data_IF_034683373442
#
_entry.id   IF_034683373442
#
_cell.length_a   1.000
_cell.length_b   1.000
_cell.length_c   1.000
_cell.angle_alpha   90.00
_cell.angle_beta   90.00
_cell.angle_gamma   90.00
#
_symmetry.space_group_name_H-M   'P 1'
#
loop_
_entity.id
_entity.type
_entity.pdbx_description
1 polymer ?
#
# COMPACT_ATOMS: atom_id res chain seq x y z
N UNK A 1 4.03 12.76 -60.13
CA UNK A 1 4.06 11.69 -58.95
C UNK A 1 4.48 11.55 -58.10
N UNK A 2 5.65 11.57 -57.97
CA UNK A 2 6.97 11.82 -56.26
C UNK A 2 5.97 12.71 -55.07
N UNK A 3 5.38 13.25 -55.44
CA UNK A 3 5.14 14.09 -54.69
C UNK A 3 3.50 14.14 -53.90
N UNK A 4 2.60 13.05 -54.66
CA UNK A 4 1.43 12.43 -54.53
C UNK A 4 1.56 11.85 -53.71
N UNK A 5 2.79 10.49 -53.94
CA UNK A 5 2.96 9.67 -53.15
C UNK A 5 3.74 9.94 -51.66
N UNK A 6 4.56 10.96 -51.79
CA UNK A 6 4.78 11.70 -50.31
C UNK A 6 3.28 11.99 -49.34
N UNK A 7 2.87 12.66 -49.93
CA UNK A 7 1.51 13.24 -49.59
C UNK A 7 0.62 12.22 -48.85
N UNK A 8 0.40 11.16 -49.66
CA UNK A 8 -0.17 9.83 -49.37
C UNK A 8 0.25 9.22 -47.93
N UNK A 9 1.70 8.72 -48.32
CA UNK A 9 2.79 8.61 -47.10
C UNK A 9 2.53 9.11 -45.75
N UNK A 10 2.46 10.37 -46.18
CA UNK A 10 2.50 11.31 -44.87
C UNK A 10 1.25 11.19 -44.64
N UNK A 11 0.26 11.01 -45.10
CA UNK A 11 -1.76 11.26 -44.72
C UNK A 11 -1.68 9.64 -43.81
N UNK A 12 -1.11 8.86 -44.04
CA UNK A 12 -0.98 7.43 -43.86
C UNK A 12 -0.42 7.16 -42.64
N UNK A 13 0.70 8.32 -42.03
CA UNK A 13 1.05 8.07 -41.05
C UNK A 13 0.44 9.05 -39.70
N UNK A 14 -0.23 9.75 -40.05
CA UNK A 14 -0.83 10.58 -39.55
C UNK A 14 -2.42 10.11 -38.90
N UNK A 15 -2.66 8.72 -39.42
CA UNK A 15 -3.82 7.90 -39.14
C UNK A 15 -3.58 6.93 -37.68
N UNK A 16 -2.08 6.92 -37.77
CA UNK A 16 -1.26 5.85 -36.59
C UNK A 16 -1.10 7.01 -35.23
N UNK A 17 -2.31 7.57 -34.70
CA UNK A 17 -2.53 7.87 -33.48
C UNK A 17 -3.15 7.23 -32.28
N UNK A 18 -2.61 6.06 -32.56
CA UNK A 18 -3.00 5.03 -31.95
C UNK A 18 -3.51 5.86 -30.13
N UNK A 19 -4.67 5.66 -30.20
CA UNK A 19 -5.27 7.10 -28.82
C UNK A 19 -5.13 6.12 -27.92
N UNK A 20 -4.20 6.15 -27.04
CA UNK A 20 -4.09 5.27 -25.82
C UNK A 20 -4.95 5.65 -25.14
N UNK A 21 -5.84 4.21 -24.73
CA UNK A 21 -7.03 4.22 -23.85
C UNK A 21 -6.74 4.85 -22.64
N UNK A 22 -7.23 5.61 -22.43
CA UNK A 22 -7.09 6.29 -21.02
C UNK A 22 -8.40 5.99 -19.85
N UNK A 23 -8.01 5.57 -18.78
CA UNK A 23 -9.00 4.76 -17.85
C UNK A 23 -8.37 5.47 -16.68
N UNK A 24 -9.44 6.29 -16.14
CA UNK A 24 -9.43 7.25 -14.91
C UNK A 24 -10.43 6.53 -13.42
N UNK A 25 -9.19 6.30 -12.32
CA UNK A 25 -10.20 5.86 -11.21
C UNK A 25 -10.90 7.24 -9.98
N UNK A 26 -11.90 6.80 -9.94
CA UNK A 26 -12.72 8.21 -9.46
C UNK A 26 -13.38 7.62 -8.22
N UNK A 27 -13.68 8.43 -7.20
CA UNK A 27 -14.93 8.09 -6.26
C UNK A 27 -15.97 7.80 -6.36
N UNK A 28 -17.20 8.00 -5.44
CA UNK A 28 -18.45 8.27 -5.69
C UNK A 28 -18.71 9.84 -5.56
N UNK A 29 -18.03 10.64 -5.53
CA UNK A 29 -17.92 11.93 -5.75
C UNK A 29 -17.35 12.52 -7.14
N UNK A 30 -17.02 11.77 -7.94
CA UNK A 30 -16.52 11.94 -8.98
C UNK A 30 -14.85 12.42 -8.19
N UNK A 31 -14.71 12.41 -7.83
CA UNK A 31 -12.55 12.90 -7.35
C UNK A 31 -11.80 11.66 -7.76
N UNK A 32 -11.23 11.82 -8.48
CA UNK A 32 -9.59 11.39 -8.74
C UNK A 32 -8.83 10.38 -7.71
N UNK A 33 -9.29 8.96 -7.41
CA UNK A 33 -8.84 8.07 -6.62
C UNK A 33 -7.28 7.81 -7.30
N UNK A 34 -5.90 8.30 -6.40
CA UNK A 34 -5.18 7.96 -7.23
C UNK A 34 -4.20 7.04 -6.22
N UNK A 35 -3.14 6.31 -7.21
CA UNK A 35 -2.68 5.04 -6.37
C UNK A 35 -3.13 3.63 -6.99
N UNK A 36 -4.06 3.70 -7.41
CA UNK A 36 -4.50 2.21 -7.71
C UNK A 36 -4.23 1.55 -8.71
N UNK A 37 -4.31 0.30 -8.09
CA UNK A 37 -3.50 -1.19 -8.32
C UNK A 37 -4.65 -1.90 -9.32
N UNK A 38 -3.82 -1.52 -10.69
CA UNK A 38 -4.41 -2.03 -11.77
C UNK A 38 -4.17 -3.48 -12.12
N UNK A 39 -4.33 -4.73 -12.10
CA UNK A 39 -4.01 -6.09 -12.26
C UNK A 39 -4.86 -6.56 -13.75
N UNK A 40 -4.28 -7.77 -14.14
CA UNK A 40 -5.09 -8.76 -14.58
C UNK A 40 -5.84 -9.72 -13.93
N UNK A 41 -6.36 -10.24 -14.54
CA UNK A 41 -7.56 -11.11 -13.24
C UNK A 41 -6.75 -12.60 -13.21
N UNK A 42 -5.62 -12.77 -13.86
CA UNK A 42 -4.89 -13.68 -13.03
C UNK A 42 -3.97 -12.71 -11.83
N UNK A 43 -3.73 -11.41 -11.41
CA UNK A 43 -3.36 -10.68 -10.51
C UNK A 43 -1.95 -10.66 -11.24
N UNK A 44 -1.54 -10.28 -12.33
CA UNK A 44 -0.27 -9.90 -13.37
C UNK A 44 -0.77 -8.11 -12.73
N UNK A 45 0.32 -7.21 -12.23
CA UNK A 45 0.48 -5.66 -12.28
C UNK A 45 0.41 -5.37 -13.56
N UNK A 46 -0.61 -4.81 -13.92
CA UNK A 46 -0.44 -3.87 -14.95
C UNK A 46 -0.28 -2.50 -15.36
N UNK A 47 -0.55 -2.12 -14.16
CA UNK A 47 0.17 -0.62 -13.51
C UNK A 47 -0.83 -0.09 -12.33
N UNK A 48 -0.76 1.37 -11.97
CA UNK A 48 -0.67 1.84 -10.89
C UNK A 48 -1.34 3.58 -11.28
N UNK A 49 -2.47 3.81 -11.04
CA UNK A 49 -2.87 5.31 -11.51
C UNK A 49 -2.11 6.25 -10.77
N UNK A 50 -2.00 7.31 -11.41
CA UNK A 50 -1.27 8.22 -11.09
C UNK A 50 -1.85 9.53 -10.22
N UNK A 51 -1.29 10.49 -9.77
CA UNK A 51 -2.14 11.23 -8.66
C UNK A 51 -3.32 12.04 -9.16
N UNK A 52 -3.88 11.69 -10.12
CA UNK A 52 -4.88 12.15 -10.69
C UNK A 52 -5.87 11.00 -11.12
N UNK A 53 -5.63 10.13 -10.74
CA UNK A 53 -6.65 8.92 -11.11
C UNK A 53 -6.00 8.20 -12.38
N UNK A 54 -5.18 8.47 -13.17
CA UNK A 54 -5.27 7.90 -14.58
C UNK A 54 -4.41 6.89 -14.89
N UNK A 55 -4.65 5.58 -15.50
CA UNK A 55 -3.85 4.98 -15.64
C UNK A 55 -3.38 5.19 -17.10
N UNK A 56 -1.72 4.80 -17.55
CA UNK A 56 -1.55 4.95 -18.96
C UNK A 56 -1.89 4.33 -20.03
N UNK A 57 -1.67 2.87 -19.64
CA UNK A 57 -2.26 1.79 -20.89
C UNK A 57 -2.37 0.55 -19.91
N UNK A 58 -3.60 0.08 -20.81
CA UNK A 58 -4.32 -1.22 -20.02
C UNK A 58 -3.22 -2.39 -21.06
N UNK A 59 -2.59 -2.07 -22.12
CA UNK A 59 -1.99 -3.29 -22.62
C UNK A 59 -3.19 -4.16 -23.49
N UNK A 60 -4.04 -4.34 -23.41
CA UNK A 60 -4.34 -5.52 -24.72
C UNK A 60 -5.54 -6.50 -23.45
N UNK A 61 -5.79 -5.90 -22.13
CA UNK A 61 -6.19 -6.86 -21.33
C UNK A 61 -7.73 -6.39 -21.84
N UNK A 62 -8.68 -7.70 -21.82
CA UNK A 62 -10.07 -7.61 -21.86
C UNK A 62 -10.44 -6.87 -20.74
N UNK A 63 -10.20 -7.64 -19.40
CA UNK A 63 -10.67 -7.33 -18.03
C UNK A 63 -9.66 -7.20 -17.21
N UNK A 64 -9.82 -5.57 -16.54
CA UNK A 64 -8.44 -5.92 -15.52
C UNK A 64 -9.37 -5.87 -13.82
N UNK A 65 -8.36 -6.29 -12.99
CA UNK A 65 -8.95 -6.10 -11.43
C UNK A 65 -8.08 -4.90 -11.04
N UNK A 66 -9.51 -3.62 -10.69
CA UNK A 66 -8.66 -2.57 -9.81
C UNK A 66 -9.52 -2.91 -8.37
N UNK A 67 -7.68 -2.70 -7.81
CA UNK A 67 -7.58 -2.82 -6.32
C UNK A 67 -7.13 -1.48 -5.65
N UNK A 68 -7.84 -1.34 -4.82
CA UNK A 68 -7.28 -0.36 -3.64
C UNK A 68 -7.65 -0.40 -2.22
N UNK A 69 -7.32 -0.56 -1.45
CA UNK A 69 -6.97 -0.73 0.22
C UNK A 69 -8.33 0.22 0.63
N UNK A 70 -8.48 1.30 -0.03
CA UNK A 70 -10.00 1.94 0.78
C UNK A 70 -10.93 1.64 -0.02
N UNK A 71 -10.93 1.04 -0.64
CA UNK A 71 -11.97 0.86 -1.74
C UNK A 71 -12.45 -0.65 -1.93
N UNK A 72 -13.62 -1.04 -2.53
CA UNK A 72 -13.86 -2.08 -2.59
C UNK A 72 -13.37 -2.54 -3.88
N UNK A 73 -12.53 -3.93 -3.99
CA UNK A 73 -12.02 -4.02 -5.16
C UNK A 73 -12.98 -4.57 -6.50
N UNK A 74 -12.79 -4.29 -7.89
CA UNK A 74 -13.42 -3.94 -9.14
C UNK A 74 -13.58 -4.12 -9.62
N UNK A 75 -13.63 -5.59 -10.78
CA UNK A 75 -13.51 -6.34 -12.27
C UNK A 75 -14.33 -4.82 -13.08
N UNK A 76 -13.10 -4.64 -14.04
CA UNK A 76 -14.00 -3.75 -15.16
C UNK A 76 -13.17 -4.10 -16.41
N UNK A 77 -14.43 -4.24 -17.47
CA UNK A 77 -13.86 -4.85 -19.12
C UNK A 77 -13.80 -3.70 -19.54
N UNK A 78 -12.80 -3.53 -20.16
CA UNK A 78 -11.99 -3.16 -21.04
C UNK A 78 -12.83 -3.10 -22.42
N UNK A 79 -13.05 -2.35 -22.89
CA UNK A 79 -14.16 -1.93 -24.21
C UNK A 79 -13.08 -0.83 -25.55
N UNK A 80 -12.25 -0.97 -24.86
CA UNK A 80 -11.06 0.68 -25.96
C UNK A 80 -10.88 1.69 -26.30
N UNK A 81 -12.39 1.95 -25.15
CA UNK A 81 -12.71 3.38 -24.92
C UNK A 81 -12.07 3.73 -24.15
N UNK A 82 -11.54 5.35 -23.46
CA UNK A 82 -10.92 6.04 -22.74
C UNK A 82 -12.86 5.83 -21.40
N UNK A 83 -12.51 5.87 -20.20
CA UNK A 83 -13.32 6.11 -19.57
C UNK A 83 -13.09 5.67 -17.91
N UNK A 84 -13.96 6.19 -17.08
CA UNK A 84 -14.02 6.85 -15.47
C UNK A 84 -14.23 4.98 -14.48
N UNK A 85 -13.76 4.84 -13.76
CA UNK A 85 -14.01 3.17 -12.94
C UNK A 85 -14.36 3.96 -11.38
N UNK A 86 -15.25 4.20 -10.92
CA UNK A 86 -16.39 4.92 -9.67
C UNK A 86 -15.78 3.62 -9.10
N UNK A 87 -14.76 3.96 -7.92
CA UNK A 87 -14.55 2.98 -6.43
C UNK A 87 -15.67 3.31 -5.72
N UNK A 88 -15.94 2.26 -4.79
CA UNK A 88 -17.05 2.15 -3.47
C UNK A 88 -15.90 2.16 -2.22
N UNK A 89 -16.56 2.76 -1.42
CA UNK A 89 -15.27 3.06 -0.34
C UNK A 89 -15.44 1.44 0.48
N UNK A 90 -14.47 1.11 1.34
CA UNK A 90 -14.20 -0.49 1.67
C UNK A 90 -14.61 0.24 3.01
N UNK A 91 -15.76 -0.64 3.72
CA UNK A 91 -16.04 -0.55 4.90
C UNK A 91 -15.24 -1.35 5.90
N UNK A 92 -14.37 -0.40 6.53
CA UNK A 92 -13.77 -0.83 7.71
C UNK A 92 -14.36 -1.46 9.24
N UNK A 93 -15.78 -0.90 9.26
CA UNK A 93 -16.49 -1.30 10.60
C UNK A 93 -15.77 -1.22 11.92
N UNK A 94 -14.59 -0.67 12.21
CA UNK A 94 -14.05 0.33 13.40
C UNK A 94 -15.32 0.93 13.74
N UNK A 95 -15.83 -0.23 15.33
CA UNK A 95 -16.47 0.82 16.70
C UNK A 95 -15.97 1.75 16.98
N UNK A 96 -16.99 2.88 17.24
CA UNK A 96 -17.25 4.37 17.50
C UNK A 96 -16.35 3.91 18.94
N UNK A 97 -15.27 5.08 19.24
CA UNK A 97 -14.46 5.14 20.60
C UNK A 97 -15.31 6.11 21.30
N UNK A 98 -15.40 5.57 22.31
CA UNK A 98 -16.04 6.50 23.42
C UNK A 98 -14.41 6.51 23.94
N UNK A 99 -14.45 7.92 24.14
CA UNK A 99 -12.94 8.72 24.48
C UNK A 99 -13.60 8.82 26.27
N UNK A 100 -12.93 7.94 27.07
CA UNK A 100 -12.47 8.38 28.52
C UNK A 100 -11.14 8.42 28.25
N UNK A 101 -11.27 9.64 30.12
CA UNK A 101 -9.55 10.06 30.00
C UNK A 101 -8.79 8.32 30.82
N UNK A 102 -8.70 7.91 30.11
CA UNK A 102 -7.78 6.30 30.70
C UNK A 102 -6.34 6.23 30.60
N UNK A 103 -5.66 5.60 31.18
CA UNK A 103 -3.94 5.87 31.01
C UNK A 103 -3.26 4.88 30.02
N UNK A 104 -4.39 4.52 29.43
CA UNK A 104 -3.67 3.23 28.41
C UNK A 104 -4.83 3.26 26.98
N UNK A 105 -4.23 3.44 25.73
CA UNK A 105 -4.52 3.40 24.93
C UNK A 105 -3.84 1.68 24.54
N UNK A 106 -4.89 1.05 23.82
CA UNK A 106 -4.64 -0.14 23.73
C UNK A 106 -5.12 -0.01 22.12
N UNK A 107 -4.26 -1.09 20.84
CA UNK A 107 -4.47 -1.02 19.20
C UNK A 107 -4.07 -2.21 19.25
N UNK A 108 -5.07 -3.18 19.02
CA UNK A 108 -4.48 -4.45 18.12
C UNK A 108 -4.72 -4.47 16.34
N UNK A 109 -3.09 -4.87 15.73
CA UNK A 109 -3.84 -4.58 14.73
C UNK A 109 -3.38 -6.68 13.83
N UNK A 110 -4.40 -6.40 12.90
CA UNK A 110 -4.06 -7.55 11.98
C UNK A 110 -2.81 -7.04 11.12
N UNK A 111 -1.73 -7.97 10.64
CA UNK A 111 -0.79 -7.32 8.94
C UNK A 111 -0.19 -8.77 8.52
N UNK A 112 -0.30 -8.29 7.38
CA UNK A 112 0.18 -9.56 6.53
C UNK A 112 1.23 -8.81 5.50
N UNK A 113 2.54 -9.87 5.29
CA UNK A 113 3.19 -9.51 4.47
C UNK A 113 3.15 -10.66 3.38
N UNK A 114 3.70 -10.25 2.28
CA UNK A 114 3.62 -11.37 0.70
C UNK A 114 4.95 -10.56 0.20
N UNK A 115 5.86 -12.05 -0.32
CA UNK A 115 6.43 -11.92 -1.61
C UNK A 115 6.13 -12.80 -2.63
N UNK A 116 5.73 -12.20 -3.74
CA UNK A 116 5.90 -12.93 -5.06
C UNK A 116 6.63 -12.39 -6.15
N UNK A 117 7.05 -13.70 -7.02
CA UNK A 117 7.80 -13.10 -8.40
C UNK A 117 7.04 -14.32 -9.30
N UNK A 118 7.58 -14.61 -10.67
CA UNK A 118 6.80 -14.59 -11.23
C UNK A 118 7.69 -16.16 -11.60
N UNK A 119 8.62 -16.52 -11.06
CA UNK A 119 9.46 -17.73 -11.13
C UNK A 119 8.92 -18.72 -10.15
N UNK A 120 8.49 -17.99 -9.08
CA UNK A 120 8.28 -18.84 -7.33
C UNK A 120 6.88 -18.98 -7.09
N UNK A 121 6.03 -18.04 -7.60
CA UNK A 121 4.64 -17.76 -7.17
C UNK A 121 4.96 -17.31 -5.63
N UNK A 122 3.95 -17.44 -5.08
CA UNK A 122 4.10 -16.96 -3.73
C UNK A 122 5.54 -17.45 -2.97
N UNK A 123 6.89 -16.54 -3.06
CA UNK A 123 7.93 -17.60 -1.99
C UNK A 123 7.67 -17.02 -0.58
N UNK A 124 6.88 -15.93 -0.12
CA UNK A 124 7.05 -15.95 1.26
C UNK A 124 5.53 -15.32 1.55
N UNK A 125 4.98 -15.95 3.26
CA UNK A 125 4.15 -15.13 3.45
C UNK A 125 3.98 -14.78 4.90
N UNK A 126 3.39 -13.91 5.74
CA UNK A 126 3.36 -13.42 6.97
C UNK A 126 2.24 -13.36 7.33
N UNK A 127 1.42 -13.50 8.09
CA UNK A 127 0.74 -13.09 9.13
C UNK A 127 0.63 -12.75 10.47
N UNK A 128 0.14 -12.08 11.38
CA UNK A 128 0.18 -11.96 12.66
C UNK A 128 -0.74 -10.48 13.24
N UNK A 129 -0.40 -11.28 14.17
CA UNK A 129 -1.47 -9.82 15.32
C UNK A 129 -0.48 -9.28 16.49
N UNK A 130 -0.62 -7.71 16.27
CA UNK A 130 0.46 -7.44 16.85
C UNK A 130 -0.76 -6.52 17.88
N UNK A 131 -0.38 -6.48 19.43
CA UNK A 131 -0.73 -5.85 20.62
C UNK A 131 0.14 -4.58 20.73
N UNK A 132 -0.34 -3.52 20.43
CA UNK A 132 0.29 -2.48 20.92
C UNK A 132 -0.77 -1.26 22.06
N UNK A 133 0.26 -1.39 23.53
CA UNK A 133 -0.20 -0.29 24.28
C UNK A 133 0.52 0.84 24.26
N UNK A 134 0.01 1.80 24.47
CA UNK A 134 0.36 3.31 24.10
C UNK A 134 0.12 3.92 25.93
N UNK A 135 1.06 4.20 26.55
CA UNK A 135 1.04 5.02 27.55
C UNK A 135 0.63 6.06 28.11
N UNK A 136 -0.43 6.88 27.75
CA UNK A 136 -1.01 8.00 27.54
C UNK A 136 0.02 9.26 28.34
N UNK A 137 0.43 9.16 29.66
CA UNK A 137 1.43 9.79 30.12
C UNK A 137 2.45 9.57 29.89
N UNK A 138 3.18 9.01 29.82
CA UNK A 138 5.29 8.31 29.20
C UNK A 138 5.43 8.52 27.79
N UNK A 139 3.60 8.53 27.16
CA UNK A 139 4.21 7.98 25.57
C UNK A 139 4.55 7.59 25.40
N UNK A 140 4.90 6.39 25.67
CA UNK A 140 5.85 5.09 25.61
C UNK A 140 4.68 4.16 25.19
N UNK A 141 4.92 2.77 24.36
CA UNK A 141 4.90 2.38 23.44
C UNK A 141 5.30 0.94 23.83
N UNK A 142 4.57 0.02 23.84
CA UNK A 142 5.11 -1.58 24.45
C UNK A 142 4.09 -2.50 23.25
N UNK A 143 4.73 -2.99 22.30
CA UNK A 143 4.54 -4.02 21.36
C UNK A 143 4.20 -5.72 21.72
N UNK A 144 3.43 -6.59 21.52
CA UNK A 144 3.77 -7.95 21.25
C UNK A 144 3.16 -7.92 20.10
N UNK A 145 3.96 -8.90 19.68
CA UNK A 145 3.78 -9.92 18.29
C UNK A 145 3.25 -11.27 18.47
N UNK A 146 2.31 -11.79 17.29
CA UNK A 146 1.89 -13.33 17.25
C UNK A 146 2.18 -13.33 15.77
N UNK A 147 2.70 -14.43 15.09
CA UNK A 147 2.97 -14.87 13.71
C UNK A 147 3.06 -15.97 13.54
N UNK A 148 2.50 -16.40 11.94
CA UNK A 148 2.61 -18.00 11.41
C UNK A 148 2.81 -17.39 10.18
N UNK A 149 4.65 -18.03 9.83
CA UNK A 149 4.44 -17.74 8.35
C UNK A 149 4.85 -18.94 7.98
N UNK A 150 5.43 -18.70 6.06
CA UNK A 150 5.47 -19.94 5.23
C UNK A 150 6.04 -19.37 4.41
N UNK A 151 7.33 -19.86 3.90
CA UNK A 151 8.04 -19.74 3.06
C UNK A 151 8.42 -20.79 1.58
N UNK A 152 9.35 -20.48 0.35
CA UNK A 152 9.10 -21.56 -0.81
C UNK A 152 10.74 -22.25 -0.45
N UNK A 153 11.69 -21.35 0.50
CA UNK A 153 12.78 -21.69 1.03
C UNK A 153 13.53 -21.33 2.02
N UNK A 154 13.81 -21.93 3.21
CA UNK A 154 14.35 -21.72 4.57
C UNK A 154 14.90 -20.60 4.59
N UNK A 155 15.86 -20.39 3.48
CA UNK A 155 16.72 -19.23 3.32
C UNK A 155 15.94 -17.58 3.48
N UNK A 156 14.83 -17.89 2.43
CA UNK A 156 13.67 -16.86 2.51
C UNK A 156 13.05 -16.44 3.45
N UNK A 157 12.78 -17.52 4.75
CA UNK A 157 12.10 -17.38 5.94
C UNK A 157 13.08 -16.59 6.82
N UNK A 158 14.40 -16.98 6.93
CA UNK A 158 14.92 -16.72 7.67
C UNK A 158 15.72 -14.89 7.41
N UNK A 159 15.57 -14.26 6.28
CA UNK A 159 16.02 -12.97 5.75
C UNK A 159 14.92 -12.06 6.49
N UNK A 160 13.93 -12.65 5.38
CA UNK A 160 12.00 -12.23 5.61
C UNK A 160 11.71 -12.27 6.63
N UNK A 161 12.01 -12.40 7.79
CA UNK A 161 11.51 -13.19 9.00
C UNK A 161 11.98 -12.04 9.79
N UNK A 162 13.27 -11.65 9.73
CA UNK A 162 14.23 -10.95 10.32
C UNK A 162 13.86 -9.83 9.86
N UNK A 163 13.53 -9.61 8.92
CA UNK A 163 13.11 -8.09 8.07
C UNK A 163 11.58 -7.81 8.54
N UNK A 164 10.84 -8.77 8.44
CA UNK A 164 9.67 -8.69 8.87
C UNK A 164 9.10 -8.29 10.21
N UNK A 165 9.98 -8.64 11.09
CA UNK A 165 10.22 -8.39 12.73
C UNK A 165 10.37 -7.28 12.58
N UNK A 166 11.78 -6.81 12.36
CA UNK A 166 12.15 -5.30 12.83
C UNK A 166 11.62 -4.37 12.06
N UNK A 167 10.79 -4.37 10.57
CA UNK A 167 9.70 -3.56 10.20
C UNK A 167 8.56 -3.27 11.08
N UNK A 168 8.09 -4.54 11.53
CA UNK A 168 6.75 -4.68 12.11
C UNK A 168 6.82 -3.63 13.61
N UNK A 169 7.70 -3.72 14.56
CA UNK A 169 7.91 -2.73 15.30
C UNK A 169 8.89 -1.68 15.37
N UNK A 170 9.18 -1.34 13.64
CA UNK A 170 8.99 0.42 13.57
C UNK A 170 7.43 0.87 13.44
N UNK A 171 6.81 -0.11 13.02
CA UNK A 171 5.50 0.49 12.33
C UNK A 171 4.40 0.36 13.62
N UNK A 172 4.66 -0.50 14.65
CA UNK A 172 4.54 0.38 16.12
C UNK A 172 4.34 1.13 16.62
N UNK A 173 5.49 1.86 16.26
CA UNK A 173 6.53 3.34 16.62
C UNK A 173 5.87 4.38 15.60
N UNK A 174 5.39 3.51 14.47
CA UNK A 174 4.57 4.58 13.25
C UNK A 174 3.04 5.03 13.37
N UNK A 175 2.09 3.78 13.58
CA UNK A 175 1.01 3.88 14.30
C UNK A 175 0.60 4.89 15.18
N UNK A 176 1.32 4.86 16.51
CA UNK A 176 1.33 6.25 17.31
C UNK A 176 2.49 7.32 17.46
N UNK A 177 2.98 7.46 16.00
CA UNK A 177 3.35 9.11 15.60
C UNK A 177 2.22 9.60 14.41
N UNK A 178 1.83 10.97 15.13
CA UNK A 178 0.99 11.39 14.03
C UNK A 178 1.72 11.35 12.59
N UNK A 179 1.29 10.79 11.60
CA UNK A 179 2.10 11.01 10.68
C UNK A 179 2.12 12.42 9.79
N UNK A 180 1.26 13.22 10.20
CA UNK A 180 1.37 15.01 9.95
C UNK A 180 2.49 15.40 10.59
N UNK A 181 2.65 14.82 11.93
CA UNK A 181 4.14 15.60 12.08
C UNK A 181 5.56 15.00 11.78
N UNK A 182 4.96 14.11 10.66
CA UNK A 182 6.31 14.17 9.51
C UNK A 182 6.70 14.91 8.62
N UNK A 183 5.16 15.15 8.40
CA UNK A 183 5.34 16.54 7.27
C UNK A 183 4.59 18.08 7.68
N UNK A 184 5.01 17.81 8.35
CA UNK A 184 4.61 19.39 9.46
C UNK A 184 5.85 19.89 9.04
N UNK A 185 5.91 21.08 8.91
CA UNK A 185 6.68 22.07 8.58
C UNK A 185 7.65 22.60 10.25
N UNK A 186 8.40 21.75 10.40
CA UNK A 186 9.28 21.92 11.50
C UNK A 186 10.70 22.61 10.49
N UNK A 187 11.65 23.53 11.43
CA UNK A 187 12.53 24.45 10.31
C UNK A 187 13.36 23.47 10.16
N UNK A 188 13.49 22.72 10.42
CA UNK A 188 13.91 21.51 9.41
C UNK A 188 13.44 20.49 8.30
N UNK A 189 11.98 20.78 8.03
CA UNK A 189 11.83 19.60 7.31
C UNK A 189 11.53 19.86 5.81
N UNK A 190 12.34 18.61 5.05
CA UNK A 190 12.69 18.78 3.91
C UNK A 190 11.35 18.52 2.62
N UNK A 191 10.20 18.53 3.58
CA UNK A 191 8.98 18.17 2.91
C UNK A 191 8.18 19.72 3.23
N UNK A 192 7.18 19.95 2.30
CA UNK A 192 6.31 21.09 2.35
C UNK A 192 4.75 20.82 2.25
N UNK A 193 3.87 21.01 2.88
CA UNK A 193 2.46 20.72 2.64
C UNK A 193 1.85 22.44 1.84
N UNK A 194 1.03 22.82 0.88
CA UNK A 194 0.43 23.50 0.01
C UNK A 194 -0.91 22.61 -0.05
N UNK A 195 -2.40 23.68 0.66
CA UNK A 195 -3.40 23.23 -0.04
C UNK A 195 -3.50 23.37 -1.35
N UNK A 196 -4.07 22.42 -2.04
CA UNK A 196 -4.63 22.65 -3.35
C UNK A 196 -6.03 22.35 -3.59
N UNK A 197 -7.00 22.47 -2.58
CA UNK A 197 -8.72 22.14 -2.73
C UNK A 197 -8.56 21.88 -1.57
N UNK A 198 -10.35 22.17 -1.14
CA UNK A 198 -10.92 21.78 0.09
C UNK A 198 -10.50 20.27 0.24
N UNK A 199 -10.22 20.00 1.34
CA UNK A 199 -9.22 18.80 2.47
C UNK A 199 -8.51 17.82 1.66
N UNK A 200 -7.37 18.61 0.91
CA UNK A 200 -6.69 18.35 -0.09
C UNK A 200 -5.31 18.67 0.16
N UNK A 201 -4.46 18.65 0.49
CA UNK A 201 -2.47 18.99 0.42
C UNK A 201 -1.95 18.28 -0.02
N UNK A 202 -1.22 18.83 -0.73
CA UNK A 202 -0.03 17.88 -1.61
C UNK A 202 1.26 18.04 -0.72
N UNK A 203 2.20 17.38 -0.66
CA UNK A 203 2.97 17.01 0.11
C UNK A 203 4.40 17.13 -1.09
N UNK A 204 5.19 17.55 -0.82
CA UNK A 204 6.59 18.39 -1.98
C UNK A 204 7.93 17.95 -1.13
N UNK A 205 8.67 17.50 -2.00
CA UNK A 205 10.04 18.45 -1.28
C UNK A 205 10.74 19.05 -2.54
N UNK A 206 12.11 19.49 -2.45
CA UNK A 206 12.68 20.30 -3.42
C UNK A 206 12.52 19.79 -4.63
N UNK A 207 12.28 18.41 -4.65
CA UNK A 207 11.92 18.14 -6.40
C UNK A 207 10.62 17.92 -7.18
N UNK A 208 9.84 18.78 -6.42
CA UNK A 208 8.33 18.09 -6.71
C UNK A 208 7.41 17.33 -5.70
N UNK A 209 6.26 17.30 -6.32
CA UNK A 209 5.36 16.46 -5.48
C UNK A 209 5.36 15.04 -5.38
N UNK A 210 5.56 14.67 -4.28
CA UNK A 210 6.17 13.10 -3.60
C UNK A 210 4.68 12.43 -2.96
N UNK A 211 3.30 13.43 -2.75
CA UNK A 211 2.41 12.60 -2.53
C UNK A 211 0.73 13.84 -2.26
N UNK A 212 0.21 12.96 -1.02
CA UNK A 212 -1.06 13.93 -0.96
C UNK A 212 -1.64 13.59 0.65
N UNK A 213 -1.88 14.54 1.18
CA UNK A 213 -2.95 14.05 2.65
C UNK A 213 -4.51 14.62 1.64
N UNK A 214 -5.25 13.76 1.82
CA UNK A 214 -6.97 13.65 1.56
C UNK A 214 -7.47 13.69 2.16
N UNK A 215 -8.43 14.52 3.24
CA UNK A 215 -9.41 14.39 4.14
C UNK A 215 -10.74 14.27 3.30
N UNK A 216 -11.61 13.60 3.94
CA UNK A 216 -13.05 13.04 3.21
C UNK A 216 -13.88 12.49 4.33
N UNK A 217 -14.99 13.61 4.77
CA UNK A 217 -15.89 13.11 5.91
C UNK A 217 -15.17 12.87 7.21
N UNK A 218 -14.97 11.88 7.74
CA UNK A 218 -14.18 11.62 9.20
C UNK A 218 -12.79 10.87 8.81
N UNK A 219 -12.42 10.42 7.62
CA UNK A 219 -10.69 9.81 7.42
C UNK A 219 -10.26 10.85 6.48
N UNK A 220 -9.06 10.81 6.96
CA UNK A 220 -7.37 11.46 6.32
C UNK A 220 -6.87 10.12 5.79
N UNK A 221 -6.60 10.46 4.60
CA UNK A 221 -6.14 9.95 3.91
C UNK A 221 -4.56 10.48 3.83
N UNK A 222 -3.28 9.19 3.26
CA UNK A 222 -2.11 10.17 3.13
C UNK A 222 -1.34 8.88 2.10
N UNK A 223 -1.40 9.56 1.16
CA UNK A 223 -0.51 8.97 -0.08
C UNK A 223 0.46 9.64 -0.77
N UNK A 224 1.48 8.44 -0.80
CA UNK A 224 2.81 9.32 -1.16
C UNK A 224 3.90 8.10 -2.37
N UNK A 225 4.33 8.64 -3.06
CA UNK A 225 5.15 8.33 -4.35
C UNK A 225 6.46 7.60 -3.47
N UNK A 226 6.80 7.04 -2.83
CA UNK A 226 7.49 6.44 -2.25
C UNK A 226 9.31 6.01 -2.90
N UNK A 227 8.48 5.36 -4.64
CA UNK A 227 9.87 5.35 -5.72
C UNK A 227 10.41 6.44 -5.75
N UNK A 228 9.86 8.07 -6.26
CA UNK A 228 10.50 8.78 -6.08
C UNK A 228 11.17 9.58 -5.05
N UNK A 229 10.77 9.26 -3.46
CA UNK A 229 11.14 9.33 -2.40
C UNK A 229 12.53 8.41 -2.56
N UNK A 230 12.55 7.31 -2.79
CA UNK A 230 13.89 6.61 -3.08
C UNK A 230 14.69 6.93 -3.59
N UNK A 231 14.41 6.88 -5.34
CA UNK A 231 15.24 7.94 -6.02
C UNK A 231 15.74 9.38 -5.38
N UNK A 232 14.86 10.22 -4.61
CA UNK A 232 15.63 11.30 -4.22
C UNK A 232 16.61 11.27 -3.19
N UNK A 233 16.70 9.85 -2.28
CA UNK A 233 17.47 9.52 -1.22
C UNK A 233 18.84 8.82 -1.83
N UNK A 234 18.12 8.43 -2.62
CA UNK A 234 19.51 7.75 -3.71
C UNK A 234 20.85 8.82 -3.92
N UNK A 235 20.28 10.14 -4.42
CA UNK A 235 20.98 11.23 -5.19
C UNK A 235 21.36 11.63 -3.47
N UNK A 236 21.00 11.72 -2.70
CA UNK A 236 21.51 11.90 -1.61
C UNK A 236 22.36 11.63 -1.02
N UNK A 237 23.06 10.40 -1.45
CA UNK A 237 24.42 9.45 -0.76
C UNK A 237 25.83 9.94 -1.35
N UNK A 238 26.26 10.52 -0.21
CA UNK A 238 27.28 11.25 -0.08
C UNK A 238 28.88 10.26 -0.62
N UNK A 239 28.66 8.93 -0.39
CA UNK A 239 29.92 8.10 -0.61
C UNK A 239 29.52 7.70 -1.89
N UNK A 240 30.54 7.58 -2.94
CA UNK A 240 30.40 7.58 -4.37
C UNK A 240 29.63 5.71 -4.46
N UNK A 241 31.31 4.99 -3.45
CA UNK A 241 31.01 3.35 -3.36
C UNK A 241 29.68 2.81 -3.10
N UNK A 242 28.78 3.69 -1.92
CA UNK A 242 27.66 2.77 -1.83
C UNK A 242 26.85 3.38 -2.81
N UNK A 243 27.01 4.65 -3.64
CA UNK A 243 26.15 5.35 -4.43
C UNK A 243 26.01 4.27 -5.77
N UNK A 244 27.44 4.45 -6.44
CA UNK A 244 27.45 3.36 -7.49
C UNK A 244 26.59 2.20 -7.26
N UNK A 245 27.23 1.18 -6.32
CA UNK A 245 26.60 0.14 -6.00
C UNK A 245 24.70 0.15 -5.45
N UNK A 246 24.19 0.93 -4.83
CA UNK A 246 22.91 1.11 -5.26
C UNK A 246 22.32 1.58 -6.32
N UNK A 247 22.84 2.66 -7.55
CA UNK A 247 22.46 2.64 -8.80
C UNK A 247 22.81 1.50 -9.56
N UNK A 248 23.56 0.63 -9.28
CA UNK A 248 23.78 -0.89 -10.05
C UNK A 248 22.62 -1.46 -10.03
N UNK A 249 22.01 -1.79 -8.48
CA UNK A 249 21.22 -2.36 -8.06
C UNK A 249 20.26 -2.16 -8.65
N UNK A 250 19.27 -0.64 -8.60
CA UNK A 250 18.24 0.06 -9.04
C UNK A 250 18.12 -0.22 -10.60
N UNK A 251 19.38 0.22 -11.40
CA UNK A 251 19.28 -0.21 -13.09
C UNK A 251 18.55 -1.55 -13.49
N UNK A 252 18.96 -2.87 -12.64
CA UNK A 252 18.86 -3.86 -12.73
C UNK A 252 16.68 -3.89 -12.94
N UNK A 253 16.27 -3.04 -12.47
CA UNK A 253 14.71 -3.00 -11.88
C UNK A 253 14.06 -2.07 -13.25
N UNK A 254 13.24 -2.50 -13.86
CA UNK A 254 12.29 -1.42 -14.79
C UNK A 254 10.80 -1.81 -14.18
N UNK A 255 9.85 -0.87 -15.00
CA UNK A 255 8.09 -0.39 -14.48
C UNK A 255 8.10 -0.70 -12.66
N UNK A 256 8.91 0.09 -12.14
CA UNK A 256 9.12 -0.17 -11.09
C UNK A 256 7.54 0.74 -10.15
N UNK A 257 6.96 0.39 -9.11
CA UNK A 257 5.57 0.56 -9.05
C UNK A 257 5.69 0.92 -7.45
N UNK A 258 5.35 1.77 -6.53
CA UNK A 258 5.68 1.67 -4.95
C UNK A 258 4.22 2.67 -4.87
N UNK A 259 3.11 1.68 -4.14
CA UNK A 259 2.01 2.44 -3.38
C UNK A 259 2.48 2.52 -2.07
N UNK A 260 2.22 3.62 -1.51
CA UNK A 260 2.00 3.67 -0.09
C UNK A 260 1.44 4.29 0.23
N UNK A 261 0.48 4.00 1.46
CA UNK A 261 -1.14 4.77 1.40
C UNK A 261 -1.40 4.29 2.80
N UNK A 262 -2.06 5.17 3.91
CA UNK A 262 -2.12 5.51 5.21
C UNK A 262 -3.66 5.88 5.05
N UNK A 263 -4.47 5.20 6.31
CA UNK A 263 -5.46 6.01 6.51
C UNK A 263 -5.70 6.45 8.41
N UNK A 264 -6.03 7.44 8.65
CA UNK A 264 -6.61 7.55 9.87
C UNK A 264 -8.30 8.10 10.36
N UNK A 265 -8.56 8.24 11.43
CA UNK A 265 -9.68 9.04 11.47
C UNK A 265 -9.11 10.46 11.56
N UNK A 266 -10.38 11.03 11.28
CA UNK A 266 -10.21 12.56 12.15
C UNK A 266 -11.49 13.00 12.59
N UNK A 267 -11.43 13.97 13.52
CA UNK A 267 -12.40 14.15 14.32
C UNK A 267 -13.07 15.23 13.41
N UNK A 268 -14.84 16.10 14.31
CA UNK A 268 -14.51 17.30 13.51
C UNK A 268 -14.06 18.87 13.52
N UNK A 269 -13.28 18.56 13.89
CA UNK A 269 -11.93 19.62 13.99
C UNK A 269 -10.91 19.45 12.80
N UNK A 270 -10.72 18.08 12.15
CA UNK A 270 -10.08 17.53 11.56
C UNK A 270 -8.43 17.40 11.94
N UNK A 271 -8.33 16.79 13.09
CA UNK A 271 -7.20 16.41 13.64
C UNK A 271 -7.29 14.97 14.21
N UNK A 272 -6.18 14.26 13.82
CA UNK A 272 -6.01 12.88 14.30
C UNK A 272 -5.15 12.41 15.31
N UNK A 273 -5.41 11.61 15.72
CA UNK A 273 -4.30 11.01 17.15
C UNK A 273 -3.62 9.94 16.69
N UNK A 274 -2.82 9.30 17.15
CA UNK A 274 -2.03 8.63 16.62
C UNK A 274 -3.32 6.76 17.42
N UNK A 275 -3.76 7.11 17.59
CA UNK A 275 -5.04 5.89 18.23
C UNK A 275 -6.12 5.86 16.96
N UNK A 276 -6.37 6.96 16.57
CA UNK A 276 -7.52 7.34 14.92
C UNK A 276 -6.75 6.69 13.68
N UNK A 277 -5.57 6.05 13.82
CA UNK A 277 -4.62 4.89 12.64
C UNK A 277 -5.91 3.90 11.92
N UNK A 278 -6.37 3.48 11.00
CA UNK A 278 -7.11 2.45 10.69
C UNK A 278 -6.77 1.83 10.12
N UNK A 279 -5.71 1.92 8.71
CA UNK A 279 -4.75 0.66 8.01
C UNK A 279 -3.28 1.79 7.46
N UNK A 280 -2.60 0.66 6.86
CA UNK A 280 -1.38 0.80 6.12
C UNK A 280 -1.50 -0.06 5.14
N UNK A 281 -1.02 0.18 3.82
CA UNK A 281 -0.41 -0.50 2.95
C UNK A 281 0.78 0.10 2.32
N UNK A 282 1.78 -0.86 1.81
CA UNK A 282 2.76 -0.95 1.19
C UNK A 282 3.17 -1.68 0.10
N UNK A 283 2.75 -1.47 -1.29
CA UNK A 283 2.95 -2.61 -2.21
C UNK A 283 4.36 -2.33 -3.02
N UNK A 284 4.98 -2.91 -3.27
CA UNK A 284 6.46 -2.49 -4.07
C UNK A 284 6.26 -3.50 -4.78
N UNK A 285 6.57 -3.08 -6.65
CA UNK A 285 6.36 -4.11 -7.38
C UNK A 285 7.51 -3.51 -8.81
N UNK A 286 8.09 -4.57 -8.97
CA UNK A 286 9.10 -4.03 -10.20
C UNK A 286 9.42 -5.27 -11.45
N UNK A 287 9.99 -5.28 -12.40
CA UNK A 287 10.17 -6.14 -13.30
C UNK A 287 12.01 -6.50 -12.97
N UNK A 288 12.39 -7.21 -12.35
CA UNK A 288 14.20 -7.72 -12.23
C UNK A 288 14.42 -7.88 -13.89
N UNK A 289 15.54 -7.45 -14.21
CA UNK A 289 16.21 -8.25 -15.55
C UNK A 289 17.48 -9.08 -15.08
N UNK A 290 17.19 -10.18 -15.60
CA UNK A 290 17.57 -11.45 -15.04
C UNK A 290 19.37 -11.35 -16.31
N UNK A 291 20.07 -12.48 -15.61
CA UNK A 291 21.32 -12.33 -16.55
C UNK A 291 21.20 -12.59 -18.39
N UNK A 292 20.01 -13.54 -18.78
CA UNK A 292 20.00 -13.64 -19.42
C UNK A 292 19.14 -12.38 -20.22
N UNK A 293 19.00 -11.35 -19.62
CA UNK A 293 17.92 -10.23 -20.33
C UNK A 293 16.17 -10.54 -19.91
N UNK A 294 16.02 -11.72 -19.31
CA UNK A 294 14.53 -11.81 -19.14
C UNK A 294 14.20 -10.99 -18.18
N UNK A 295 12.68 -10.64 -18.23
CA UNK A 295 12.12 -9.79 -17.41
C UNK A 295 11.37 -10.69 -16.25
N UNK A 296 11.61 -10.83 -14.88
CA UNK A 296 11.08 -11.52 -13.57
C UNK A 296 10.50 -10.31 -12.76
N UNK A 297 8.86 -10.62 -12.95
CA UNK A 297 7.53 -10.12 -11.80
C UNK A 297 8.28 -10.56 -10.50
N UNK A 298 8.61 -9.18 -9.69
CA UNK A 298 8.25 -9.03 -7.95
C UNK A 298 7.28 -8.13 -7.56
N UNK A 299 6.83 -8.46 -6.57
CA UNK A 299 5.86 -7.94 -5.76
C UNK A 299 6.22 -8.33 -3.94
N UNK A 300 6.45 -7.01 -3.52
CA UNK A 300 6.77 -7.14 -1.90
C UNK A 300 5.54 -6.37 -1.37
N UNK A 301 3.89 -7.00 -0.90
CA UNK A 301 3.52 -6.22 -0.42
C UNK A 301 3.21 -6.56 1.60
N UNK A 302 2.96 -5.31 2.11
CA UNK A 302 2.87 -5.19 3.80
C UNK A 302 1.55 -4.49 3.89
N UNK A 303 0.30 -5.02 4.56
CA UNK A 303 -0.55 -4.60 4.88
C UNK A 303 -1.26 -4.52 6.41
N UNK A 304 -1.58 -3.57 6.74
CA UNK A 304 -1.34 -3.51 8.34
C UNK A 304 -3.08 -2.91 8.66
N UNK A 305 -4.04 -3.67 8.98
CA UNK A 305 -5.14 -3.19 9.42
C UNK A 305 -5.98 -3.30 11.14
N UNK A 306 -6.38 -2.08 11.01
CA UNK A 306 -6.60 -2.45 13.06
C UNK A 306 -7.54 -3.00 13.09
N UNK A 307 -7.73 -3.51 14.04
CA UNK A 307 -8.79 -4.62 14.78
C UNK A 307 -9.53 -4.87 15.66
N UNK A 308 -9.33 -4.05 16.62
CA UNK A 308 -9.45 -3.65 17.85
C UNK A 308 -8.88 -2.40 18.43
N UNK A 309 -9.59 -1.41 19.57
CA UNK A 309 -8.66 -0.39 20.18
C UNK A 309 -9.71 -0.22 20.95
N UNK A 310 -8.97 0.41 22.17
CA UNK A 310 -9.87 0.45 23.62
C UNK A 310 -9.07 1.51 24.58
N UNK A 311 -9.56 2.76 25.08
CA UNK A 311 -8.93 3.20 26.12
C UNK A 311 -9.01 2.30 27.10
N UNK A 312 -8.10 2.19 28.13
CA UNK A 312 -8.05 1.11 28.77
C UNK A 312 -7.49 1.50 30.54
N UNK A 313 -7.76 0.98 31.21
CA UNK A 313 -6.69 0.69 32.82
C UNK A 313 -6.11 -0.46 32.95
N UNK A 314 -5.36 -0.47 33.95
CA UNK A 314 -4.50 -1.45 34.00
C UNK A 314 -5.16 -3.41 34.01
N UNK A 315 -6.32 -3.32 34.94
CA UNK A 315 -6.67 -4.56 34.91
C UNK A 315 -7.53 -4.61 33.69
N UNK A 316 -8.38 -3.95 32.98
CA UNK A 316 -9.07 -3.79 31.65
C UNK A 316 -7.67 -4.49 30.61
N UNK A 317 -6.78 -3.46 30.54
CA UNK A 317 -5.32 -4.27 29.98
C UNK A 317 -4.86 -5.65 30.11
N UNK A 318 -5.08 -5.94 31.12
CA UNK A 318 -4.94 -7.40 31.65
C UNK A 318 -5.80 -8.76 31.08
N UNK A 319 -7.23 -8.23 31.20
CA UNK A 319 -8.31 -8.70 30.76
C UNK A 319 -8.18 -9.13 29.04
N UNK A 320 -8.07 -7.90 29.16
CA UNK A 320 -8.03 -7.65 27.01
C UNK A 320 -6.78 -8.66 26.42
N UNK A 321 -5.62 -8.35 27.40
CA UNK A 321 -4.57 -9.28 26.77
C UNK A 321 -4.86 -11.01 27.49
N UNK A 322 -5.53 -11.25 28.03
CA UNK A 322 -6.06 -12.77 28.11
C UNK A 322 -7.26 -13.10 26.84
N UNK A 323 -8.11 -12.14 26.78
CA UNK A 323 -9.27 -12.63 25.94
C UNK A 323 -8.61 -12.22 24.50
N UNK A 324 -7.95 -12.15 24.23
CA UNK A 324 -7.23 -11.69 22.61
C UNK A 324 -6.08 -12.56 22.43
N UNK A 325 -5.83 -13.25 23.48
CA UNK A 325 -4.50 -14.74 23.14
C UNK A 325 -5.07 -15.58 21.92
N UNK A 326 -5.88 -15.26 20.34
CA UNK A 326 -6.37 -15.63 19.15
C UNK A 326 -4.77 -15.87 18.56
N UNK A 327 -4.51 -17.14 18.67
CA UNK A 327 -3.61 -17.66 17.95
C UNK A 327 -3.90 -17.74 16.31
N UNK A 328 -3.17 -16.91 15.45
CA UNK A 328 -3.88 -17.28 13.91
C UNK A 328 -3.12 -18.40 13.49
N UNK A 329 -3.89 -19.15 12.96
CA UNK A 329 -3.10 -21.07 11.77
C UNK A 329 -3.52 -20.15 10.66
N UNK A 330 -3.57 -21.00 9.85
CA UNK A 330 -3.63 -21.32 8.10
C UNK A 330 -4.98 -21.37 7.93
N UNK A 331 -5.20 -22.60 8.90
CA UNK A 331 -7.04 -22.74 9.31
C UNK A 331 -7.90 -21.83 9.17
N UNK A 332 -7.24 -20.76 10.01
CA UNK A 332 -8.37 -19.82 10.59
C UNK A 332 -8.53 -17.93 10.11
N UNK A 333 -7.46 -17.65 9.48
CA UNK A 333 -6.81 -16.78 8.70
C UNK A 333 -8.12 -15.71 8.12
N UNK A 334 -8.64 -16.81 6.65
CA UNK A 334 -10.09 -16.42 6.36
C UNK A 334 -11.16 -16.24 7.23
N UNK A 335 -11.09 -16.87 8.00
CA UNK A 335 -12.26 -16.41 9.02
C UNK A 335 -11.92 -15.23 10.03
N UNK A 336 -10.73 -15.05 10.28
CA UNK A 336 -10.26 -13.58 11.06
C UNK A 336 -10.70 -12.24 10.11
N UNK A 337 -10.08 -12.71 8.71
CA UNK A 337 -9.98 -11.42 7.48
C UNK A 337 -11.52 -11.17 7.34
N UNK A 338 -12.37 -12.24 7.67
CA UNK A 338 -13.62 -12.01 7.17
C UNK A 338 -14.35 -11.20 8.53
N UNK A 339 -14.36 -11.65 9.47
CA UNK A 339 -14.93 -11.02 10.44
C UNK A 339 -14.16 -9.66 11.32
N UNK A 340 -13.36 -9.21 10.42
CA UNK A 340 -12.76 -7.78 10.89
C UNK A 340 -13.01 -7.22 9.34
N UNK A 341 -13.71 -7.30 8.69
CA UNK A 341 -13.58 -6.85 7.43
C UNK A 341 -12.48 -6.10 6.40
N UNK A 342 -11.59 -7.15 6.65
CA UNK A 342 -9.98 -7.10 5.96
C UNK A 342 -10.34 -7.50 4.75
N UNK A 343 -9.61 -6.74 3.48
CA UNK A 343 -9.89 -6.74 2.21
C UNK A 343 -9.09 -8.00 2.28
N UNK A 344 -9.67 -9.13 1.25
CA UNK A 344 -9.44 -10.08 0.69
C UNK A 344 -8.53 -9.68 -0.11
N UNK A 345 -7.18 -10.56 -0.35
CA UNK A 345 -6.27 -10.68 -1.67
C UNK A 345 -6.65 -10.54 -3.09
N UNK A 346 -6.29 -10.17 -3.63
CA UNK A 346 -6.70 -10.46 -5.31
C UNK A 346 -6.73 -11.51 -5.97
N UNK A 347 -7.75 -13.05 -6.10
CA UNK A 347 -7.90 -14.29 -6.03
C UNK A 347 -6.60 -15.28 -6.81
N UNK A 348 -5.65 -14.46 -7.83
CA UNK A 348 -4.86 -15.16 -8.47
C UNK A 348 -3.76 -15.54 -7.50
N UNK A 349 -3.32 -14.34 -6.42
CA UNK A 349 -2.39 -14.09 -5.34
C UNK A 349 -2.51 -15.53 -4.23
N UNK A 350 -4.02 -15.13 -4.21
CA UNK A 350 -4.74 -16.10 -3.47
C UNK A 350 -4.66 -17.64 -3.75
N UNK A 351 -4.78 -18.27 -4.82
CA UNK A 351 -4.63 -19.18 -5.52
C UNK A 351 -2.98 -19.76 -5.06
N UNK A 352 -2.25 -18.49 -5.90
CA UNK A 352 -0.36 -19.11 -5.32
C UNK A 352 -0.52 -19.42 -3.69
N UNK A 353 -0.90 -18.37 -2.90
CA UNK A 353 -0.67 -18.52 -1.51
C UNK A 353 -1.28 -19.97 -1.09
N UNK A 354 -2.44 -20.26 -1.67
CA UNK A 354 -2.96 -21.88 -0.95
C UNK A 354 -1.73 -22.97 -1.47
N UNK A 355 -1.14 -22.55 -2.67
CA UNK A 355 -0.27 -23.25 -3.54
C UNK A 355 1.11 -23.47 -2.55
N UNK A 356 1.54 -22.36 -1.96
CA UNK A 356 2.67 -22.36 -0.84
C UNK A 356 2.44 -23.23 0.28
N UNK A 357 1.15 -22.79 0.95
CA UNK A 357 0.81 -23.78 2.18
C UNK A 357 0.69 -25.33 1.92
N UNK A 358 0.16 -25.68 0.53
CA UNK A 358 0.32 -27.44 0.57
C UNK A 358 1.76 -28.19 0.68
N UNK A 359 2.83 -27.10 -0.27
CA UNK A 359 4.21 -27.65 -0.50
C UNK A 359 4.36 -27.60 0.70
N UNK A 360 4.67 -28.94 2.12
CA UNK A 360 5.37 -28.74 3.29
C UNK A 360 4.38 -29.64 4.01
N UNK A 361 2.97 -30.21 3.79
CA UNK A 361 3.10 -31.72 3.93
C UNK A 361 3.72 -33.09 4.06
#
# INVERSE_FOLDING_TARGET
MKKILFLAFAAMMATLSATAQKIRTIDKDGQPVPFVSVLTTDSKVIGVTDADGYLADVKGADTIAVTHVAYKPKLYKVDGKSGSITLEDADFGLPEIVVKKKPYVYVQTYYRIYMYTDEWGVAYYRVGLTDNVYDVKTKKIKTSTTSVSKAKYAIIKTILGTLGGSKMNRFGHLLMKDVGDRFKNGKDSKYKLTQVGPGRQRISDSKGTIGYIIDEGNQRRITFDAEKMSRNKLEEIDNAKKKAKAEKKEALKKNKQNTNFIIYRIDEDGKSRPEDYVMMENIDSYDKVQKDGSLEHNVMGIQVFVTDRAYVDKDELKQLKKENKMKLTYQNIRQFERSHNIPILPSGLQQKLNELWKTGE
#
